data_IF_328407232691
#
_entry.id   IF_328407232691
#
_cell.length_a   1.000
_cell.length_b   1.000
_cell.length_c   1.000
_cell.angle_alpha   90.00
_cell.angle_beta   90.00
_cell.angle_gamma   90.00
#
_symmetry.space_group_name_H-M   'P 1'
#
loop_
_entity.id
_entity.type
_entity.pdbx_description
1 polymer ?
#
# COMPACT_ATOMS: atom_id res chain seq x y z
N UNK A 1 18.24 7.10 9.38
CA UNK A 1 17.79 7.14 8.74
C UNK A 1 16.28 7.22 8.66
N UNK A 2 15.64 8.34 7.88
CA UNK A 2 14.07 8.62 8.23
C UNK A 2 13.36 7.52 7.66
N UNK A 3 13.16 6.56 8.35
CA UNK A 3 12.03 5.57 7.75
C UNK A 3 10.51 5.71 7.31
N UNK A 4 11.06 5.72 5.49
CA UNK A 4 9.16 5.82 5.42
C UNK A 4 8.58 4.63 5.95
N UNK A 5 7.11 4.89 7.00
CA UNK A 5 6.62 3.69 7.57
C UNK A 5 6.08 2.71 6.09
N UNK A 6 5.97 3.08 4.80
CA UNK A 6 5.35 2.52 4.11
C UNK A 6 6.11 1.67 2.99
N UNK A 7 7.84 1.97 3.00
CA UNK A 7 8.16 2.31 1.79
C UNK A 7 9.43 1.78 2.07
N UNK A 8 10.46 1.36 1.33
CA UNK A 8 11.66 0.52 1.70
C UNK A 8 12.37 -0.53 1.13
N UNK A 9 13.08 -1.21 0.90
CA UNK A 9 13.86 -2.29 0.23
C UNK A 9 13.32 -3.83 1.29
N UNK A 10 12.86 -4.12 1.90
CA UNK A 10 12.36 -5.37 2.76
C UNK A 10 13.71 -4.98 3.80
N UNK A 11 14.37 -5.98 4.28
CA UNK A 11 14.81 -6.15 5.73
C UNK A 11 16.41 -6.64 5.15
N UNK A 12 17.59 -5.84 5.57
CA UNK A 12 19.06 -6.66 5.34
C UNK A 12 19.41 -6.95 7.02
N UNK A 13 20.54 -7.45 7.01
CA UNK A 13 21.38 -8.16 8.13
C UNK A 13 21.99 -7.34 8.96
N UNK A 14 21.63 -5.84 8.79
CA UNK A 14 22.34 -4.59 9.23
C UNK A 14 20.86 -3.45 10.09
N UNK A 15 19.54 -4.21 9.37
CA UNK A 15 18.64 -3.44 10.10
C UNK A 15 18.45 -3.66 11.39
N UNK A 16 17.60 -2.65 12.07
CA UNK A 16 17.34 -3.26 13.58
C UNK A 16 16.50 -4.09 13.91
N UNK A 17 16.91 -4.84 15.01
CA UNK A 17 15.68 -6.14 14.98
C UNK A 17 14.43 -5.99 14.81
N UNK A 18 13.57 -4.51 15.68
CA UNK A 18 12.42 -3.68 15.95
C UNK A 18 12.16 -3.77 14.43
N UNK A 19 12.85 -3.29 13.16
CA UNK A 19 12.53 -2.76 11.83
C UNK A 19 12.19 -4.32 11.19
N UNK A 20 13.13 -5.15 11.30
CA UNK A 20 12.85 -6.06 11.17
C UNK A 20 11.53 -6.90 11.73
N UNK A 21 11.08 -7.00 12.98
CA UNK A 21 10.13 -7.75 13.36
C UNK A 21 9.10 -6.66 13.07
N UNK A 22 8.77 -5.60 12.68
CA UNK A 22 7.66 -4.81 12.16
C UNK A 22 7.56 -5.14 10.46
N UNK A 23 8.54 -5.65 9.83
CA UNK A 23 8.28 -5.46 8.54
C UNK A 23 7.84 -7.11 8.10
N UNK A 24 8.37 -8.28 8.97
CA UNK A 24 8.17 -9.09 8.82
C UNK A 24 6.50 -9.70 9.11
N UNK A 25 5.92 -8.68 10.20
CA UNK A 25 4.24 -8.75 10.73
C UNK A 25 3.78 -8.18 9.64
N UNK A 26 3.86 -7.01 9.35
CA UNK A 26 3.50 -6.14 8.08
C UNK A 26 3.35 -7.01 7.25
N UNK A 27 4.31 -7.50 6.37
CA UNK A 27 4.07 -8.46 5.22
C UNK A 27 3.12 -9.68 5.21
N UNK A 28 2.76 -10.18 6.63
CA UNK A 28 1.74 -11.43 6.61
C UNK A 28 0.85 -10.40 7.43
N UNK A 29 0.10 -9.45 6.69
CA UNK A 29 -0.97 -8.49 7.29
C UNK A 29 -1.08 -8.90 9.46
N UNK A 30 -0.09 -8.99 9.32
CA UNK A 30 -0.10 -8.94 11.51
C UNK A 30 -0.12 -7.38 11.64
N UNK A 31 -0.54 -6.98 11.14
CA UNK A 31 -0.43 -4.85 11.37
C UNK A 31 -0.79 -4.84 12.93
N UNK A 32 -1.56 -5.04 13.81
CA UNK A 32 -2.00 -4.98 14.86
C UNK A 32 -0.62 -5.06 16.45
N UNK A 33 0.10 -6.43 16.03
CA UNK A 33 1.11 -6.93 16.67
C UNK A 33 2.25 -5.99 15.75
N UNK A 34 2.27 -5.23 14.53
CA UNK A 34 3.17 -4.95 14.26
C UNK A 34 3.08 -3.52 14.65
N UNK A 35 2.26 -2.93 14.93
CA UNK A 35 1.92 -1.85 15.37
C UNK A 35 2.28 -1.46 17.09
N UNK A 36 1.46 -2.81 18.04
CA UNK A 36 1.79 -2.91 18.92
C UNK A 36 3.62 -2.72 19.58
N UNK A 37 4.51 -3.57 18.99
CA UNK A 37 5.93 -3.56 18.92
C UNK A 37 6.23 -1.56 18.84
N UNK A 38 5.67 -0.79 17.63
CA UNK A 38 6.02 0.73 18.03
C UNK A 38 5.43 1.47 19.20
N UNK A 39 4.45 0.77 19.59
CA UNK A 39 3.36 1.51 20.49
C UNK A 39 4.39 2.19 21.89
N UNK A 40 5.23 1.70 22.70
CA UNK A 40 6.74 2.59 23.51
C UNK A 40 7.23 3.35 22.99
N UNK A 41 7.25 3.16 22.05
CA UNK A 41 7.80 4.59 20.97
C UNK A 41 7.48 5.58 20.41
N UNK A 42 6.14 5.13 20.19
CA UNK A 42 5.43 6.48 19.37
C UNK A 42 4.83 7.37 20.61
N UNK A 43 4.85 7.34 21.77
CA UNK A 43 4.76 8.33 22.52
C UNK A 43 5.33 9.16 22.85
N UNK A 44 6.89 9.08 22.29
CA UNK A 44 8.13 10.01 22.39
C UNK A 44 8.46 10.50 20.99
N UNK A 45 8.80 9.16 19.88
CA UNK A 45 9.40 9.95 18.81
C UNK A 45 8.12 10.11 17.68
N UNK A 46 7.98 10.96 16.93
CA UNK A 46 7.15 11.35 15.94
C UNK A 46 7.40 10.34 14.53
N UNK A 47 8.81 9.77 14.17
CA UNK A 47 9.01 8.67 13.62
C UNK A 47 8.16 7.26 13.15
N UNK A 48 8.80 6.89 14.72
CA UNK A 48 7.76 5.39 14.99
C UNK A 48 5.97 5.89 15.45
N UNK A 49 5.77 7.24 15.33
CA UNK A 49 4.21 7.19 16.14
C UNK A 49 3.48 7.22 14.28
N UNK A 50 4.38 8.02 12.94
CA UNK A 50 3.91 7.48 12.04
C UNK A 50 4.07 7.11 11.53
N UNK A 51 5.00 5.94 12.05
CA UNK A 51 5.39 4.17 11.87
C UNK A 51 3.91 3.58 12.23
N UNK A 52 3.48 3.21 13.11
CA UNK A 52 2.19 2.90 13.81
C UNK A 52 1.45 3.29 12.83
N UNK A 53 1.18 4.71 12.73
CA UNK A 53 -0.19 4.83 12.25
C UNK A 53 -0.09 4.63 10.67
N UNK A 54 0.75 4.48 10.19
CA UNK A 54 0.95 4.15 8.54
C UNK A 54 0.58 2.53 8.85
N UNK A 55 0.98 1.41 9.79
CA UNK A 55 0.46 -0.06 9.65
C UNK A 55 -0.97 -0.06 10.23
N UNK A 56 -1.68 0.94 11.00
CA UNK A 56 -2.67 0.98 11.05
C UNK A 56 -3.63 1.56 10.09
N UNK A 57 -3.15 2.49 9.37
CA UNK A 57 -4.01 2.73 7.90
C UNK A 57 -4.04 1.69 6.99
N UNK A 58 -2.72 0.83 6.98
CA UNK A 58 -2.53 -0.04 5.89
C UNK A 58 -3.80 -1.14 6.65
N UNK A 59 -3.96 -1.50 7.55
CA UNK A 59 -4.98 -2.47 8.06
C UNK A 59 -6.26 -2.01 7.79
N UNK A 60 -6.58 -0.96 8.17
CA UNK A 60 -8.20 -0.14 7.05
C UNK A 60 -7.98 -0.35 6.10
N UNK A 61 -6.83 -0.57 5.21
CA UNK A 61 -7.54 -0.47 3.66
C UNK A 61 -7.38 -1.91 3.28
N UNK A 62 -6.73 -2.76 4.24
CA UNK A 62 -6.90 -4.38 3.49
C UNK A 62 -8.04 -4.97 4.58
N UNK A 63 -8.02 -5.00 5.60
CA UNK A 63 -9.52 -5.19 6.31
C UNK A 63 -11.16 -5.07 5.95
N UNK A 64 -10.82 -3.29 6.25
CA UNK A 64 -11.67 -2.63 6.47
C UNK A 64 -12.53 -2.00 7.74
N UNK A 65 -11.43 -2.52 8.76
CA UNK A 65 -11.61 -2.30 10.29
C UNK A 65 -10.53 -2.09 11.05
N UNK A 66 -11.10 -1.31 11.78
CA UNK A 66 -9.66 -0.74 12.97
C UNK A 66 -9.82 0.90 12.66
N UNK A 67 -10.79 1.76 12.20
CA UNK A 67 -10.52 3.23 11.83
C UNK A 67 -10.21 4.22 13.40
N UNK A 68 -11.01 3.81 14.32
CA UNK A 68 -10.72 4.25 15.23
C UNK A 68 -9.21 4.43 15.75
N UNK A 69 -8.64 3.02 15.99
CA UNK A 69 -7.25 2.93 16.44
C UNK A 69 -6.47 3.67 15.33
N UNK A 70 -6.70 3.41 13.84
CA UNK A 70 -6.15 4.30 13.08
C UNK A 70 -6.02 5.97 13.42
N UNK A 71 -7.33 6.43 14.01
CA UNK A 71 -7.24 7.82 14.09
C UNK A 71 -6.63 8.35 14.90
N UNK A 72 -7.05 7.18 16.17
CA UNK A 72 -6.67 7.53 17.25
C UNK A 72 -4.72 7.60 17.39
N UNK A 73 -3.80 7.00 16.80
CA UNK A 73 -2.77 6.61 16.37
C UNK A 73 -2.36 8.25 15.43
N UNK A 74 -2.91 8.44 14.61
CA UNK A 74 -2.71 9.46 13.49
C UNK A 74 -2.77 11.28 14.28
N UNK A 75 -4.05 11.20 15.26
CA UNK A 75 -4.09 12.33 16.14
C UNK A 75 -2.66 12.24 17.23
N UNK A 76 -2.33 11.71 17.55
CA UNK A 76 -1.05 11.74 18.39
C UNK A 76 0.36 11.68 17.66
N UNK A 77 0.11 11.29 16.18
CA UNK A 77 1.20 11.79 15.62
C UNK A 77 1.47 12.86 15.12
N UNK A 78 -0.06 13.55 14.82
CA UNK A 78 0.17 15.13 14.45
C UNK A 78 0.19 15.97 16.13
N UNK A 79 0.27 15.64 17.06
CA UNK A 79 0.56 16.40 17.97
C UNK A 79 1.77 16.28 18.40
N UNK A 80 2.73 15.07 18.43
CA UNK A 80 3.96 14.88 18.77
C UNK A 80 4.79 15.74 17.23
N UNK A 81 4.36 15.81 16.11
CA UNK A 81 4.76 16.72 14.82
C UNK A 81 4.98 18.37 15.39
N UNK A 82 6.52 18.42 14.86
CA UNK A 82 7.17 20.00 15.38
C UNK A 82 7.57 20.43 14.07
N UNK A 83 8.02 19.63 13.18
CA UNK A 83 9.39 19.86 11.88
C UNK A 83 8.47 20.01 10.92
N UNK A 84 8.14 20.76 10.20
CA UNK A 84 7.78 20.87 8.32
C UNK A 84 7.80 19.48 7.90
N UNK A 85 9.37 18.45 8.02
CA UNK A 85 8.66 17.45 7.22
C UNK A 85 8.04 16.44 8.26
N UNK A 86 7.97 16.38 9.65
CA UNK A 86 7.11 15.70 10.50
C UNK A 86 5.60 15.96 10.38
N UNK A 87 5.22 16.94 10.26
CA UNK A 87 3.74 17.74 9.75
C UNK A 87 3.87 17.31 8.40
N UNK A 88 4.63 16.88 7.23
CA UNK A 88 3.88 16.58 6.32
C UNK A 88 4.19 15.33 6.25
N UNK A 89 4.43 14.64 6.77
CA UNK A 89 4.62 13.26 7.10
C UNK A 89 2.96 13.16 7.85
N UNK A 90 2.81 13.18 9.16
CA UNK A 90 1.06 13.39 9.29
C UNK A 90 -0.03 13.81 8.47
N UNK A 91 0.08 15.02 7.54
CA UNK A 91 -1.02 15.66 6.71
C UNK A 91 -0.92 14.28 5.64
N UNK A 92 0.42 13.85 5.35
CA UNK A 92 0.02 12.73 4.24
C UNK A 92 -0.50 11.31 4.64
N UNK A 93 -0.19 11.01 6.05
CA UNK A 93 -0.91 9.96 5.98
C UNK A 93 -2.19 10.28 6.63
N UNK A 94 -2.87 11.55 7.36
CA UNK A 94 -4.04 11.84 6.96
C UNK A 94 -4.49 12.14 5.84
N UNK A 95 -4.12 12.23 4.70
CA UNK A 95 -4.80 12.25 3.22
C UNK A 95 -5.14 10.85 3.05
N UNK A 96 -4.10 10.05 3.26
CA UNK A 96 -4.23 8.58 3.19
C UNK A 96 -5.00 7.92 4.06
N UNK A 97 -5.56 8.00 5.00
CA UNK A 97 -6.26 7.48 5.68
C UNK A 97 -7.76 8.10 5.16
N UNK A 98 -7.71 9.10 5.08
CA UNK A 98 -9.41 9.78 4.40
C UNK A 98 -9.70 9.14 3.23
N UNK A 99 -8.66 9.28 2.64
CA UNK A 99 -8.82 7.92 0.98
C UNK A 99 -9.67 6.65 1.30
N UNK A 100 -8.87 5.70 2.27
CA UNK A 100 -8.89 4.45 2.70
C UNK A 100 -10.41 4.57 2.69
N UNK A 101 -11.15 5.42 3.99
CA UNK A 101 -12.52 6.04 4.55
C UNK A 101 -13.23 5.76 3.07
N UNK A 102 -12.93 6.74 1.94
CA UNK A 102 -13.68 6.87 0.74
C UNK A 102 -13.64 5.88 0.15
N UNK A 103 -12.25 5.00 0.14
CA UNK A 103 -12.19 3.99 -1.28
C UNK A 103 -13.44 3.11 -0.96
N UNK A 104 -13.03 2.95 0.66
CA UNK A 104 -14.17 1.34 1.07
C UNK A 104 -15.45 1.92 1.49
N UNK A 105 -16.24 3.10 1.16
CA UNK A 105 -17.62 3.69 1.71
C UNK A 105 -17.80 3.67 2.59
N UNK A 106 -17.05 3.66 4.09
CA UNK A 106 -17.22 3.72 5.55
C UNK A 106 -17.36 5.49 5.53
N UNK A 107 -17.19 6.44 5.04
CA UNK A 107 -17.30 7.97 4.99
C UNK A 107 -16.41 9.03 3.82
N UNK A 108 -17.52 9.10 3.13
CA UNK A 108 -16.89 10.27 1.88
C UNK A 108 -16.22 11.32 2.94
N UNK A 109 -14.92 11.25 2.51
CA UNK A 109 -13.77 11.94 2.65
C UNK A 109 -12.98 12.47 1.75
N UNK A 110 -13.46 12.55 0.66
CA UNK A 110 -12.26 12.93 -0.46
C UNK A 110 -12.15 14.24 -0.39
N UNK A 111 -12.62 15.48 0.18
CA UNK A 111 -11.99 16.55 0.52
C UNK A 111 -11.30 16.58 1.56
N UNK A 112 -11.36 16.10 2.49
CA UNK A 112 -10.53 15.64 3.14
C UNK A 112 -8.96 15.25 3.32
N UNK A 113 -9.18 14.33 2.03
CA UNK A 113 -7.81 13.57 1.47
C UNK A 113 -6.91 14.45 0.63
N UNK A 114 -7.66 15.40 -0.11
CA UNK A 114 -7.51 16.00 -1.13
C UNK A 114 -6.64 17.24 -0.43
N UNK A 115 -7.47 17.78 0.61
CA UNK A 115 -6.72 19.17 1.71
C UNK A 115 -5.31 18.52 2.12
N UNK A 116 -5.42 17.40 2.89
CA UNK A 116 -4.28 16.75 3.85
C UNK A 116 -3.20 16.84 2.84
N UNK A 117 -3.58 16.15 1.37
CA UNK A 117 -1.86 15.48 0.99
C UNK A 117 -1.35 16.99 0.10
N UNK A 118 -2.82 18.19 -0.06
CA UNK A 118 -1.87 19.61 -0.87
C UNK A 118 -1.10 20.37 0.64
N UNK A 119 -1.56 20.11 2.12
CA UNK A 119 -1.08 20.39 2.93
C UNK A 119 0.61 19.76 3.25
N UNK A 120 0.22 18.47 2.76
CA UNK A 120 1.65 17.99 2.72
C UNK A 120 2.72 18.01 1.72
N UNK A 121 1.81 18.50 0.54
CA UNK A 121 2.79 19.28 -0.54
C UNK A 121 3.46 20.13 -0.16
N UNK A 122 2.61 21.56 0.92
CA UNK A 122 3.18 23.00 1.11
C UNK A 122 4.30 21.95 1.94
N UNK A 123 4.51 21.21 2.93
CA UNK A 123 5.19 21.19 4.10
C UNK A 123 6.56 20.43 3.50
N UNK A 124 6.55 19.34 2.59
CA UNK A 124 7.65 18.68 2.21
C UNK A 124 8.22 19.43 1.34
N UNK A 125 9.64 19.49 1.80
CA UNK A 125 10.60 19.86 0.68
C UNK A 125 10.56 19.02 -0.78
N UNK A 126 11.06 19.41 -2.07
CA UNK A 126 10.75 18.98 -3.00
C UNK A 126 11.82 17.80 -2.79
N UNK A 127 12.74 17.96 -2.16
CA UNK A 127 13.67 16.79 -2.29
C UNK A 127 13.77 15.91 -1.01
N UNK A 128 12.33 15.64 -0.16
CA UNK A 128 11.86 15.15 0.82
C UNK A 128 12.08 13.89 0.78
N UNK A 129 12.35 13.18 1.59
CA UNK A 129 11.90 11.58 1.44
C UNK A 129 10.35 11.12 1.31
N UNK A 130 9.80 11.75 2.03
CA UNK A 130 8.05 11.37 1.93
C UNK A 130 7.69 12.23 0.70
N UNK A 131 8.11 12.45 -0.65
CA UNK A 131 7.95 13.66 -1.94
C UNK A 131 7.33 11.95 -2.36
N UNK A 132 8.06 11.11 -2.49
CA UNK A 132 7.84 9.95 -3.74
C UNK A 132 6.41 9.11 -3.25
N UNK A 133 6.02 8.70 -2.34
CA UNK A 133 5.24 8.49 -1.73
C UNK A 133 3.82 9.26 -1.77
N UNK A 134 4.09 10.35 -1.17
CA UNK A 134 3.23 11.56 -1.42
C UNK A 134 2.78 11.91 -3.20
N UNK A 135 3.04 11.80 -3.75
CA UNK A 135 2.94 11.40 -5.31
C UNK A 135 2.10 10.38 -5.39
N UNK A 136 2.45 9.45 -4.80
CA UNK A 136 2.31 7.63 -5.60
C UNK A 136 0.56 8.04 -4.71
N UNK A 137 0.21 8.97 -3.36
CA UNK A 137 -1.42 8.84 -2.65
C UNK A 137 -1.63 10.03 -3.56
N UNK A 138 -1.49 11.14 -4.03
CA UNK A 138 -2.15 11.71 -5.14
C UNK A 138 -2.44 11.10 -6.34
N UNK A 139 -1.54 10.14 -6.60
CA UNK A 139 -2.28 9.14 -8.21
C UNK A 139 -3.58 8.63 -7.22
N UNK A 140 -3.49 7.69 -6.26
CA UNK A 140 -4.70 6.73 -6.18
C UNK A 140 -5.65 7.81 -5.69
N UNK A 141 -5.67 8.76 -5.69
CA UNK A 141 -7.06 10.12 -5.47
C UNK A 141 -7.52 10.25 -6.52
N UNK A 142 -5.89 10.62 -7.32
CA UNK A 142 -7.25 11.15 -8.97
C UNK A 142 -7.32 9.64 -9.86
N UNK A 143 -6.88 8.33 -9.72
CA UNK A 143 -7.13 7.26 -10.14
C UNK A 143 -8.77 7.23 -9.86
N UNK A 144 -8.75 6.86 -8.67
CA UNK A 144 -9.82 6.17 -7.45
C UNK A 144 -11.28 6.96 -7.01
N UNK A 145 -10.68 8.06 -7.02
CA UNK A 145 -11.89 9.28 -6.67
C UNK A 145 -12.49 10.19 -7.48
N UNK A 146 -11.25 11.13 -8.11
CA UNK A 146 -11.32 11.95 -9.02
C UNK A 146 -11.86 11.42 -10.59
N UNK A 147 -11.59 10.68 -11.01
CA UNK A 147 -12.00 9.60 -12.25
C UNK A 147 -10.95 10.59 -13.40
N UNK A 148 -9.55 10.79 -12.90
CA UNK A 148 -8.72 11.65 -13.79
C UNK A 148 -7.29 10.90 -13.98
N UNK A 149 -7.72 10.03 -14.95
CA UNK A 149 -6.41 8.86 -15.64
C UNK A 149 -5.06 9.49 -16.03
N UNK A 150 -4.96 10.72 -16.25
CA UNK A 150 -3.87 11.54 -17.05
C UNK A 150 -3.23 12.08 -15.65
N UNK A 151 -3.73 12.52 -14.65
CA UNK A 151 -3.27 13.03 -13.46
C UNK A 151 -2.98 12.08 -12.39
N UNK A 152 -3.47 10.82 -12.57
CA UNK A 152 -2.97 10.07 -12.15
C UNK A 152 -1.67 9.33 -12.41
N UNK A 153 -1.65 9.18 -13.83
CA UNK A 153 -0.61 8.67 -14.56
C UNK A 153 0.66 10.08 -14.08
N UNK A 154 0.56 11.02 -14.17
CA UNK A 154 1.58 12.13 -14.61
C UNK A 154 2.36 12.14 -12.90
N UNK A 155 1.18 11.88 -11.74
CA UNK A 155 1.49 11.44 -9.90
C UNK A 155 2.38 9.75 -10.12
N UNK A 156 1.66 9.26 -10.72
CA UNK A 156 2.26 7.76 -10.64
C UNK A 156 3.89 7.73 -11.55
N UNK A 157 3.97 8.31 -12.12
CA UNK A 157 5.44 8.30 -12.76
C UNK A 157 6.19 9.13 -12.00
N UNK A 158 5.75 10.40 -11.61
CA UNK A 158 6.46 11.08 -10.52
C UNK A 158 7.07 10.12 -8.97
N UNK A 159 6.13 9.01 -8.51
CA UNK A 159 6.83 8.68 -7.46
C UNK A 159 7.54 7.10 -8.11
N UNK A 160 6.98 6.81 -9.11
CA UNK A 160 8.10 5.89 -9.83
C UNK A 160 9.48 6.16 -9.74
N UNK A 161 10.02 7.37 -10.67
CA UNK A 161 11.32 7.92 -11.13
C UNK A 161 11.76 8.52 -9.19
N UNK A 162 10.69 9.20 -8.54
CA UNK A 162 11.62 9.29 -6.93
C UNK A 162 11.73 7.68 -6.40
N UNK A 163 10.54 6.36 -6.25
CA UNK A 163 11.01 5.23 -5.69
C UNK A 163 12.24 4.79 -6.64
N UNK A 164 12.91 4.76 -7.57
CA UNK A 164 13.88 4.14 -8.52
C UNK A 164 15.04 4.80 -8.58
N UNK A 165 15.17 6.29 -7.76
CA UNK A 165 16.12 7.13 -7.68
C UNK A 165 16.79 7.21 -6.04
N UNK A 166 15.91 6.25 -5.37
CA UNK A 166 16.06 6.20 -3.81
C UNK A 166 16.32 4.63 -3.23
N UNK A 167 15.69 3.89 -4.23
CA UNK A 167 16.36 2.28 -4.03
C UNK A 167 14.96 1.38 -2.99
N UNK A 168 13.52 2.51 -3.30
CA UNK A 168 12.75 1.61 -3.04
C UNK A 168 11.68 1.29 -3.54
N UNK A 169 11.90 0.29 -3.07
CA UNK A 169 11.62 -1.24 -4.07
C UNK A 169 9.80 -1.18 -3.63
N UNK A 170 9.60 -1.00 -2.43
CA UNK A 170 8.33 -1.58 -2.14
C UNK A 170 7.18 -0.82 -2.90
N UNK A 171 7.84 0.97 -2.81
CA UNK A 171 6.76 1.48 -3.36
C UNK A 171 6.97 1.24 -4.87
N UNK A 172 7.93 1.34 -5.51
CA UNK A 172 8.42 1.13 -6.61
C UNK A 172 7.18 -0.13 -7.53
N UNK A 173 7.25 -1.44 -6.46
CA UNK A 173 5.73 -2.73 -6.67
C UNK A 173 4.82 -1.76 -6.69
N UNK A 174 4.48 -0.46 -6.51
CA UNK A 174 3.04 -0.30 -6.45
C UNK A 174 2.75 0.74 -7.94
N UNK A 175 3.90 1.29 -7.83
CA UNK A 175 3.56 2.19 -8.88
C UNK A 175 3.77 1.37 -10.39
N UNK A 176 4.92 0.19 -10.36
CA UNK A 176 4.67 -0.72 -11.48
C UNK A 176 3.65 -1.02 -11.31
N UNK A 177 2.33 -1.74 -10.52
CA UNK A 177 1.12 -2.11 -10.74
C UNK A 177 0.05 -0.83 -10.97
N UNK A 178 0.24 -0.02 -10.64
CA UNK A 178 -1.01 1.32 -10.63
C UNK A 178 -0.34 1.62 -12.47
N UNK A 179 0.57 1.72 -12.83
CA UNK A 179 0.59 2.55 -14.16
C UNK A 179 0.04 0.97 -15.01
N UNK A 180 0.75 -0.08 -15.08
CA UNK A 180 0.46 -1.26 -15.26
C UNK A 180 -1.26 -1.40 -15.78
N UNK A 181 -2.15 -0.94 -14.58
CA UNK A 181 -3.46 -1.19 -14.92
C UNK A 181 -4.17 0.16 -15.67
N UNK A 182 -3.13 1.36 -15.51
CA UNK A 182 -3.60 2.24 -16.48
C UNK A 182 -3.23 1.38 -18.02
N UNK A 183 -2.27 1.05 -18.47
CA UNK A 183 -1.78 0.85 -19.64
C UNK A 183 -2.57 -0.50 -19.81
N UNK A 184 -3.56 -1.22 -18.81
CA UNK A 184 -4.54 -2.23 -19.37
C UNK A 184 -5.78 -1.80 -20.48
N UNK A 185 -5.80 -0.59 -19.41
CA UNK A 185 -7.25 0.71 -19.43
C UNK A 185 -6.89 1.03 -20.71
N UNK A 186 -6.18 1.11 -21.18
CA UNK A 186 -5.25 1.62 -22.77
C UNK A 186 -5.78 0.98 -23.92
N UNK A 187 -5.56 -0.33 -23.60
CA UNK A 187 -5.77 -1.37 -24.18
C UNK A 187 -4.24 -1.88 -24.59
N UNK A 188 -3.14 -1.46 -23.93
CA UNK A 188 -1.78 -1.43 -23.94
C UNK A 188 -1.23 -2.48 -23.08
N UNK A 189 -1.45 -4.14 -23.90
CA UNK A 189 -0.98 -5.10 -23.39
C UNK A 189 -0.13 -5.59 -22.46
N UNK A 190 0.80 -5.45 -23.62
CA UNK A 190 2.53 -5.81 -23.99
C UNK A 190 2.70 -4.95 -22.38
N UNK A 191 2.41 -3.46 -22.18
CA UNK A 191 3.08 -2.49 -21.17
C UNK A 191 2.52 -3.25 -19.51
N UNK A 192 0.82 -3.59 -19.68
CA UNK A 192 0.29 -4.15 -18.55
C UNK A 192 1.19 -5.23 -17.63
N UNK A 193 1.61 -6.07 -18.95
CA UNK A 193 1.92 -7.46 -18.56
C UNK A 193 3.15 -7.26 -17.68
N UNK A 194 4.06 -6.46 -18.93
CA UNK A 194 5.60 -6.11 -18.24
C UNK A 194 5.05 -5.39 -16.56
N UNK A 195 4.64 -4.32 -16.07
CA UNK A 195 4.35 -3.95 -15.47
C UNK A 195 3.64 -4.55 -14.02
N UNK A 196 2.98 -5.53 -14.51
CA UNK A 196 1.85 -6.28 -13.02
C UNK A 196 3.37 -7.21 -12.80
N UNK A 197 4.56 -7.89 -13.84
CA UNK A 197 5.46 -8.92 -13.77
C UNK A 197 6.43 -8.30 -12.66
N UNK A 198 6.75 -7.19 -13.20
CA UNK A 198 7.80 -6.27 -12.24
C UNK A 198 6.98 -5.91 -10.80
N UNK A 199 5.51 -5.60 -10.80
CA UNK A 199 5.34 -5.54 -9.40
C UNK A 199 5.03 -7.00 -8.53
N UNK A 200 5.13 -7.91 -9.26
CA UNK A 200 5.08 -9.65 -8.73
C UNK A 200 6.32 -9.60 -8.02
N UNK A 201 7.15 -10.03 -9.28
CA UNK A 201 9.05 -9.99 -8.82
C UNK A 201 9.43 -9.48 -7.78
N UNK A 202 8.86 -8.17 -7.39
CA UNK A 202 9.52 -7.50 -6.70
C UNK A 202 8.62 -7.57 -5.14
N UNK A 203 7.53 -7.72 -5.00
CA UNK A 203 6.75 -8.54 -4.02
C UNK A 203 7.33 -9.67 -3.35
N UNK A 204 7.61 -10.62 -4.53
CA UNK A 204 7.92 -11.87 -4.19
C UNK A 204 9.64 -11.66 -3.39
N UNK A 205 10.41 -11.08 -4.07
CA UNK A 205 11.91 -10.93 -3.43
C UNK A 205 11.77 -10.37 -2.32
N UNK A 206 10.84 -9.21 -2.41
CA UNK A 206 11.13 -8.30 -0.68
C UNK A 206 10.05 -9.39 0.38
N UNK A 207 9.45 -10.72 0.18
CA UNK A 207 8.50 -11.36 0.89
C UNK A 207 7.04 -10.86 1.21
N UNK A 208 6.64 -9.43 0.08
CA UNK A 208 5.49 -8.90 1.05
C UNK A 208 4.59 -9.52 0.47
N UNK A 209 4.06 -10.59 1.17
CA UNK A 209 3.00 -11.53 1.13
C UNK A 209 1.97 -10.86 0.89
N UNK A 210 1.50 -9.96 1.81
CA UNK A 210 -0.15 -9.34 1.71
C UNK A 210 -0.25 -8.91 0.24
N UNK A 211 0.76 -8.01 -0.19
CA UNK A 211 0.57 -7.40 -1.50
C UNK A 211 0.75 -8.75 -2.83
N UNK A 212 1.48 -9.54 -2.32
CA UNK A 212 1.70 -10.74 -3.50
C UNK A 212 0.00 -11.31 -4.27
N UNK A 213 -0.69 -11.69 -3.43
CA UNK A 213 -2.13 -12.23 -3.98
C UNK A 213 -3.04 -10.96 -4.88
N UNK A 214 -2.87 -9.75 -4.25
CA UNK A 214 -3.23 -8.49 -5.29
C UNK A 214 -2.12 -8.24 -6.34
N UNK A 215 -1.12 -9.22 -6.31
CA UNK A 215 0.21 -8.60 -8.12
C UNK A 215 -0.36 -9.73 -8.74
N UNK A 216 -0.69 -10.91 -8.47
CA UNK A 216 -1.07 -12.19 -8.73
C UNK A 216 -2.61 -11.55 -9.64
N UNK A 217 -3.46 -11.17 -9.23
CA UNK A 217 -4.97 -11.02 -10.00
C UNK A 217 -4.48 -9.79 -11.05
N UNK A 218 -3.53 -9.13 -10.61
CA UNK A 218 -3.06 -8.06 -11.57
C UNK A 218 -2.82 -8.37 -12.59
N UNK A 219 -1.78 -9.08 -12.41
CA UNK A 219 -1.14 -10.28 -13.58
C UNK A 219 -1.97 -11.35 -14.48
N UNK A 220 -2.92 -11.81 -13.49
CA UNK A 220 -4.33 -12.44 -14.00
C UNK A 220 -5.03 -11.75 -15.47
N UNK A 221 -5.19 -10.39 -15.11
CA UNK A 221 -6.30 -9.54 -15.86
C UNK A 221 -5.51 -9.99 -17.19
N UNK A 222 -4.37 -9.12 -17.36
CA UNK A 222 -3.50 -9.12 -18.46
C UNK A 222 -2.93 -10.00 -19.47
N UNK A 223 -3.08 -11.36 -18.82
CA UNK A 223 -2.21 -12.84 -18.98
C UNK A 223 -3.91 -13.71 -19.89
N UNK A 224 -3.53 -14.67 -20.78
CA UNK A 224 -4.60 -14.99 -21.20
C UNK A 224 -4.96 -17.10 -20.32
N UNK A 225 -5.73 -17.30 -20.76
CA UNK A 225 -6.05 -18.74 -19.94
C UNK A 225 -5.28 -19.38 -21.11
N UNK A 226 -4.12 -20.67 -20.54
CA UNK A 226 -4.45 -20.85 -18.86
C UNK A 226 -3.82 -20.26 -17.94
N UNK A 227 -3.10 -19.35 -18.34
CA UNK A 227 -1.89 -18.88 -17.31
C UNK A 227 -2.91 -18.16 -15.86
N UNK A 228 -3.72 -17.29 -16.56
CA UNK A 228 -4.99 -16.33 -15.59
C UNK A 228 -5.78 -17.56 -14.88
N UNK A 229 -6.11 -18.14 -15.03
CA UNK A 229 -6.67 -19.33 -13.99
C UNK A 229 -5.72 -19.72 -13.34
N UNK A 230 -4.11 -20.11 -13.27
CA UNK A 230 -3.16 -20.60 -12.59
C UNK A 230 -2.68 -19.36 -11.67
N UNK A 231 -2.71 -18.11 -11.88
CA UNK A 231 -2.47 -17.00 -11.09
C UNK A 231 -3.37 -16.76 -10.12
N UNK A 232 -4.96 -16.79 -10.50
CA UNK A 232 -6.41 -16.37 -9.61
C UNK A 232 -6.35 -17.84 -8.35
N UNK A 233 -5.24 -19.19 -8.96
CA UNK A 233 -5.49 -20.03 -8.31
C UNK A 233 -4.38 -19.99 -7.17
N UNK A 234 -3.29 -19.59 -7.23
CA UNK A 234 -2.71 -18.95 -6.61
C UNK A 234 -2.35 -17.98 -5.47
N UNK A 235 -3.34 -16.67 -5.77
CA UNK A 235 -3.60 -15.58 -5.38
C UNK A 235 -4.55 -16.17 -4.33
N UNK A 236 -5.13 -17.56 -4.74
CA UNK A 236 -6.51 -18.09 -3.75
C UNK A 236 -6.05 -18.79 -2.85
N UNK A 237 -4.92 -18.70 -2.94
CA UNK A 237 -3.76 -19.83 -2.01
C UNK A 237 -3.75 -19.33 -0.49
N UNK A 238 -2.86 -17.84 -0.78
CA UNK A 238 -2.48 -16.58 -0.20
C UNK A 238 -2.75 -16.26 0.63
N UNK A 239 -4.63 -15.57 0.10
CA UNK A 239 -6.17 -14.91 0.82
C UNK A 239 -6.37 -16.33 1.38
N UNK A 240 -6.37 -17.10 1.05
CA UNK A 240 -6.73 -18.38 2.35
C UNK A 240 -5.74 -18.36 3.62
N UNK A 241 -4.58 -18.18 3.33
CA UNK A 241 -3.38 -18.48 4.11
C UNK A 241 -3.08 -17.46 5.23
N UNK A 242 -3.57 -16.02 4.43
CA UNK A 242 -3.81 -14.86 5.48
C UNK A 242 -5.38 -14.43 5.77
N UNK A 243 -5.64 -15.50 5.97
CA UNK A 243 -7.14 -15.10 6.79
C UNK A 243 -8.46 -14.30 6.00
N UNK A 244 -8.26 -14.55 4.61
CA UNK A 244 -9.12 -13.97 3.83
C UNK A 244 -8.94 -12.07 4.03
N UNK A 245 -7.43 -12.19 4.11
CA UNK A 245 -6.95 -10.63 3.84
C UNK A 245 -6.31 -10.39 2.18
N UNK A 246 -6.77 -8.97 1.51
CA UNK A 246 -7.63 -8.25 1.82
C UNK A 246 -8.86 -8.52 1.50
N UNK A 247 -9.47 -7.92 1.97
CA UNK A 247 -11.43 -8.43 2.05
C UNK A 247 -11.97 -8.22 0.73
N UNK A 248 -11.36 -7.03 0.40
CA UNK A 248 -11.79 -6.82 -1.28
C UNK A 248 -11.26 -7.43 -2.61
N UNK A 249 -10.12 -8.41 -2.09
CA UNK A 249 -9.87 -9.52 -3.07
C UNK A 249 -11.39 -10.43 -3.15
N UNK A 250 -11.61 -10.41 -2.57
CA UNK A 250 -12.75 -11.94 -2.28
C UNK A 250 -13.65 -12.11 -3.66
N UNK A 251 -14.40 -10.84 -4.31
CA UNK A 251 -15.08 -11.47 -5.42
C UNK A 251 -14.06 -11.61 -6.75
N UNK A 252 -12.46 -11.51 -6.64
CA UNK A 252 -11.68 -11.68 -7.39
C UNK A 252 -10.86 -13.31 -7.22
N UNK A 253 -10.78 -13.69 -6.66
CA UNK A 253 -10.60 -15.04 -5.63
C UNK A 253 -11.87 -16.11 -6.00
N UNK A 254 -12.46 -16.15 -7.16
CA UNK A 254 -13.49 -17.66 -7.50
C UNK A 254 -13.41 -18.96 -6.55
N UNK A 255 -14.72 -19.00 -6.35
CA UNK A 255 -14.86 -19.77 -5.03
C UNK A 255 -14.25 -21.21 -5.84
N UNK A 256 -13.57 -21.99 -5.12
CA UNK A 256 -12.94 -23.17 -5.65
C UNK A 256 -14.18 -24.07 -5.39
N UNK A 257 -14.41 -24.92 -7.01
CA UNK A 257 -15.80 -25.79 -7.05
C UNK A 257 -15.45 -26.90 -5.95
N UNK A 258 -16.90 -27.30 -5.15
CA UNK A 258 -16.44 -28.24 -4.37
C UNK A 258 -15.65 -29.39 -4.84
N UNK A 259 -15.07 -30.18 -4.15
CA UNK A 259 -14.31 -30.54 -4.75
C UNK A 259 -14.91 -32.47 -4.91
N UNK A 260 -15.45 -32.97 -6.15
CA UNK A 260 -16.45 -34.16 -6.02
C UNK A 260 -15.72 -35.40 -4.70
N UNK A 261 -16.80 -35.40 -4.09
CA UNK A 261 -16.54 -36.13 -2.91
C UNK A 261 -16.18 -37.67 -3.48
N UNK A 262 -14.99 -38.01 -3.32
CA UNK A 262 -14.54 -39.55 -3.57
C UNK A 262 -15.55 -40.33 -3.35
N UNK A 263 -16.49 -40.92 -4.75
CA UNK A 263 -17.08 -42.08 -4.20
C UNK A 263 -16.66 -43.36 -3.92
N UNK A 264 -16.33 -43.96 -2.55
CA UNK A 264 -16.12 -44.87 -2.10
C UNK A 264 -16.85 -46.07 -2.14
#
# INVERSE_FOLDING_TARGET
>A
MAHTAMSGSGTTADDPPLQTAVWRLRSRACWTDAAALLEPHAAKDPAAALQRTALLTERCLYTGEGWTDAEDALRSAEALARGDDERGGAACERGHLAYASTLLGVRDRADEASVALSRAAALLAPAAPGRPLLDFRRGLIAQNIADSPESARAAYRRAHAGATARGDELLLSFTWRHLASLALQEGELAEARHGFSESLRIREELGYLVGTAPALISLAEAEPEPEAARLRAEAGRLFRLLGGVPTWLAPHIGVPAPRPAAAG
#
